data_IF_024618482904
#
_entry.id   IF_024618482904
#
_cell.length_a   1.000
_cell.length_b   1.000
_cell.length_c   1.000
_cell.angle_alpha   90.00
_cell.angle_beta   90.00
_cell.angle_gamma   90.00
#
_symmetry.space_group_name_H-M   'P 1'
#
loop_
_entity.id
_entity.type
_entity.pdbx_description
1 polymer ?
#
# COMPACT_ATOMS: atom_id res chain seq x y z
N UNK A 1 -3.46 14.43 28.49
CA UNK A 1 -3.90 13.27 27.31
C UNK A 1 -3.67 14.09 25.97
N UNK A 2 -2.66 13.84 25.26
CA UNK A 2 -2.72 14.67 24.40
C UNK A 2 -2.34 13.84 23.02
N UNK A 3 -3.64 13.81 22.28
CA UNK A 3 -3.77 13.10 20.64
C UNK A 3 -3.07 13.26 19.67
N UNK A 4 -1.77 12.93 19.57
CA UNK A 4 -0.99 13.07 17.95
C UNK A 4 -1.38 12.37 16.99
N UNK A 5 -2.26 12.28 16.44
CA UNK A 5 -2.69 12.23 15.36
C UNK A 5 -3.71 12.67 14.37
N UNK A 6 -3.37 13.21 13.42
CA UNK A 6 -4.42 13.13 11.68
C UNK A 6 -5.38 12.75 11.52
N UNK A 7 -5.74 11.36 12.54
CA UNK A 7 -6.59 10.64 11.70
C UNK A 7 -8.54 11.35 11.68
N UNK A 8 -8.71 10.87 10.66
CA UNK A 8 -10.48 11.69 10.03
C UNK A 8 -11.23 10.31 9.73
N UNK A 9 -12.36 10.79 9.95
CA UNK A 9 -13.23 9.50 9.41
C UNK A 9 -13.93 10.10 8.48
N UNK A 10 -13.77 9.89 7.10
CA UNK A 10 -14.54 10.11 5.88
C UNK A 10 -15.24 8.98 5.05
N UNK A 11 -16.00 9.26 4.01
CA UNK A 11 -16.23 8.01 3.13
C UNK A 11 -15.36 8.37 2.26
N UNK A 12 -15.77 6.53 1.37
CA UNK A 12 -14.45 6.08 0.24
C UNK A 12 -14.85 7.20 -1.02
N UNK A 13 -15.74 8.29 -1.09
CA UNK A 13 -15.47 8.75 -2.33
C UNK A 13 -14.94 10.18 -2.16
N UNK A 14 -14.67 10.65 -0.73
CA UNK A 14 -14.10 11.28 -0.33
C UNK A 14 -12.63 11.39 -0.20
N UNK A 15 -12.39 10.04 -0.35
CA UNK A 15 -10.44 10.16 -0.15
C UNK A 15 -9.84 10.67 -1.52
N UNK A 16 -8.58 10.39 -1.49
CA UNK A 16 -7.84 10.86 -2.81
C UNK A 16 -7.15 9.33 -2.89
N UNK A 17 -6.54 9.68 -4.25
CA UNK A 17 -5.43 8.45 -4.46
C UNK A 17 -4.00 8.90 -4.07
N UNK A 18 -3.85 7.85 -3.38
CA UNK A 18 -2.37 8.09 -2.34
C UNK A 18 -2.70 8.20 -0.81
N UNK A 19 -4.08 8.12 -0.09
CA UNK A 19 -4.39 8.18 0.92
C UNK A 19 -4.51 6.82 1.62
N UNK A 20 -3.59 7.21 3.17
CA UNK A 20 -3.83 5.70 3.79
C UNK A 20 -4.78 5.96 4.65
N UNK A 21 -4.92 4.44 5.07
CA UNK A 21 -6.55 4.54 5.52
C UNK A 21 -6.53 2.90 5.97
N UNK A 22 -7.42 3.30 7.48
CA UNK A 22 -7.89 1.68 8.14
C UNK A 22 -9.07 1.54 7.17
N UNK A 23 -9.61 0.47 6.93
CA UNK A 23 -10.67 0.06 6.24
C UNK A 23 -10.92 -0.87 7.10
N UNK A 24 -12.30 -1.55 6.98
CA UNK A 24 -12.82 -2.66 7.45
C UNK A 24 -13.64 -3.45 6.61
N UNK A 25 -13.08 -5.31 6.53
CA UNK A 25 -14.00 -5.34 5.79
C UNK A 25 -14.23 -6.53 6.29
N UNK A 26 -15.62 -7.00 6.89
CA UNK A 26 -16.16 -8.12 7.42
C UNK A 26 -15.84 -8.01 8.68
N UNK A 27 -15.25 -8.93 9.24
CA UNK A 27 -14.53 -8.90 10.39
C UNK A 27 -12.92 -8.66 10.31
N UNK A 28 -12.56 -8.52 9.04
CA UNK A 28 -11.04 -8.11 9.37
C UNK A 28 -10.94 -6.54 8.95
N UNK A 29 -9.44 -5.94 9.40
CA UNK A 29 -9.36 -4.72 9.65
C UNK A 29 -7.97 -4.97 9.18
N UNK A 30 -7.47 -3.68 8.59
CA UNK A 30 -6.06 -3.35 8.35
C UNK A 30 -6.02 -1.96 7.74
N UNK A 31 -4.76 -1.31 7.20
CA UNK A 31 -4.19 -0.25 6.64
C UNK A 31 -4.51 -0.82 5.22
N UNK A 32 -4.64 -0.01 4.64
CA UNK A 32 -4.92 0.35 2.63
C UNK A 32 -4.39 1.23 2.44
N UNK A 33 -4.20 1.58 1.01
CA UNK A 33 -3.60 2.62 -0.31
C UNK A 33 -4.75 2.66 -0.75
N UNK A 34 -5.63 4.17 -0.89
CA UNK A 34 -6.50 3.92 -2.00
C UNK A 34 -6.06 4.89 -3.27
N UNK A 35 -6.22 3.45 -4.54
CA UNK A 35 -5.39 3.12 -5.30
C UNK A 35 -5.97 4.36 -6.75
N UNK A 36 -7.67 4.40 -6.62
CA UNK A 36 -8.08 4.85 -8.04
C UNK A 36 -9.87 4.83 -7.39
N UNK A 37 -10.27 5.69 -8.18
CA UNK A 37 -11.84 5.63 -8.02
C UNK A 37 -12.48 5.92 -9.24
N UNK A 38 -13.51 4.74 -9.22
CA UNK A 38 -13.94 3.94 -10.67
C UNK A 38 -15.41 3.84 -10.24
N UNK A 39 -16.33 5.02 -10.61
CA UNK A 39 -17.55 5.03 -10.01
C UNK A 39 -18.37 3.82 -10.54
N UNK A 40 -19.29 3.09 -9.80
CA UNK A 40 -19.60 3.64 -8.38
C UNK A 40 -18.34 3.21 -7.41
N UNK A 41 -17.11 2.87 -7.38
CA UNK A 41 -16.06 2.18 -6.24
C UNK A 41 -14.98 2.92 -6.26
N UNK A 42 -14.37 2.65 -5.35
CA UNK A 42 -12.79 3.14 -5.20
C UNK A 42 -12.13 1.56 -5.36
N UNK A 43 -11.05 1.70 -5.85
CA UNK A 43 -9.99 0.19 -6.01
C UNK A 43 -9.04 0.85 -4.64
N UNK A 44 -8.89 -0.36 -3.84
CA UNK A 44 -7.80 -0.23 -2.39
C UNK A 44 -6.83 -1.09 -2.62
N UNK A 45 -5.42 -0.72 -2.31
CA UNK A 45 -4.64 -1.91 -2.04
C UNK A 45 -4.51 -2.21 -0.20
N UNK A 46 -4.97 -3.38 -0.24
CA UNK A 46 -4.70 -3.71 1.10
C UNK A 46 -3.33 -4.30 1.48
N UNK A 47 -2.59 -3.67 2.94
CA UNK A 47 -1.33 -4.00 2.69
C UNK A 47 -0.93 -4.99 4.45
N UNK A 48 -1.92 -5.09 5.09
CA UNK A 48 -1.96 -5.78 6.47
C UNK A 48 -3.42 -6.48 6.62
N UNK A 49 -4.39 -6.76 5.73
CA UNK A 49 -5.56 -6.70 6.21
C UNK A 49 -5.87 -8.78 5.92
N UNK A 50 -5.10 -9.17 6.53
CA UNK A 50 -5.28 -10.72 6.61
C UNK A 50 -6.72 -11.22 6.85
N UNK A 51 -7.48 -11.97 5.38
CA UNK A 51 -8.05 -12.85 5.52
C UNK A 51 -7.94 -13.74 5.74
N UNK A 52 -8.38 -15.25 5.41
CA UNK A 52 -8.31 -16.43 5.32
C UNK A 52 -8.04 -16.91 4.20
N UNK A 53 -8.08 -16.62 3.22
CA UNK A 53 -7.46 -16.52 1.82
C UNK A 53 -6.52 -15.92 1.18
N UNK A 54 -5.97 -14.92 1.66
CA UNK A 54 -5.02 -13.74 1.61
C UNK A 54 -4.17 -13.27 3.03
N UNK A 55 -3.33 -13.62 2.73
CA UNK A 55 -2.26 -13.42 4.00
C UNK A 55 -1.04 -12.51 3.30
N UNK A 56 -1.09 -11.81 2.18
CA UNK A 56 -0.04 -10.74 1.50
C UNK A 56 -0.90 -9.62 1.04
N UNK A 57 -0.51 -8.54 0.80
CA UNK A 57 -0.78 -7.63 -0.03
C UNK A 57 -1.54 -7.95 -1.00
N UNK A 58 -2.74 -7.03 -1.48
CA UNK A 58 -3.92 -7.28 -2.54
C UNK A 58 -4.77 -6.14 -2.75
N UNK A 59 -5.43 -6.01 -4.09
CA UNK A 59 -5.74 -4.93 -4.34
C UNK A 59 -7.80 -5.53 -4.64
N UNK A 60 -8.52 -4.89 -4.35
CA UNK A 60 -10.24 -4.88 -4.62
C UNK A 60 -11.18 -3.52 -4.46
N UNK A 61 -11.95 -3.87 -4.73
CA UNK A 61 -12.50 -2.54 -5.30
C UNK A 61 -14.12 -2.56 -3.93
N UNK A 62 -14.20 -1.80 -3.29
CA UNK A 62 -15.47 -1.03 -2.47
C UNK A 62 -16.68 -0.12 -2.96
N UNK A 63 -17.39 -0.39 -2.34
CA UNK A 63 -18.48 0.62 -3.14
C UNK A 63 -18.46 2.08 -2.27
N UNK A 64 -18.02 3.30 -2.81
CA UNK A 64 -17.95 4.41 -2.68
C UNK A 64 -18.85 5.19 -1.08
N UNK A 65 -19.64 4.43 -0.61
CA UNK A 65 -20.54 5.01 0.22
C UNK A 65 -19.87 3.90 1.82
N UNK A 66 -19.20 3.43 1.63
CA UNK A 66 -18.45 2.68 2.52
C UNK A 66 -17.42 4.07 3.43
N UNK A 67 -17.14 3.50 5.09
CA UNK A 67 -16.60 4.55 5.52
C UNK A 67 -15.18 4.09 5.98
N UNK A 68 -13.80 4.97 6.01
CA UNK A 68 -12.98 4.60 6.47
C UNK A 68 -12.23 5.57 7.55
N UNK A 69 -11.10 5.12 8.32
CA UNK A 69 -10.11 5.83 9.03
C UNK A 69 -9.20 6.60 8.01
N UNK A 70 -9.30 7.73 7.88
CA UNK A 70 -8.06 8.15 7.10
C UNK A 70 -6.80 8.74 7.71
N UNK A 71 -5.53 8.82 6.97
CA UNK A 71 -4.21 9.51 8.11
C UNK A 71 -3.69 10.41 6.81
N UNK A 72 -4.35 10.86 5.20
CA UNK A 72 -4.56 11.81 4.60
C UNK A 72 -2.81 11.39 3.77
N UNK A 73 -2.16 12.42 2.95
CA UNK A 73 -1.00 11.68 2.29
C UNK A 73 -0.15 12.04 2.53
N UNK A 74 0.70 12.75 3.95
CA UNK A 74 1.44 12.64 4.63
C UNK A 74 2.50 11.78 5.43
N UNK A 75 1.81 10.52 5.29
CA UNK A 75 2.66 9.21 5.56
C UNK A 75 3.99 9.00 4.95
N UNK A 76 4.57 8.59 5.52
CA UNK A 76 5.93 8.46 5.09
C UNK A 76 6.07 6.61 5.32
N UNK A 77 6.90 6.18 4.28
CA UNK A 77 7.68 4.90 3.64
C UNK A 77 8.98 4.96 4.15
N UNK A 78 9.12 4.01 4.79
CA UNK A 78 10.93 3.54 4.79
C UNK A 78 11.03 2.29 4.14
N UNK A 79 11.71 2.23 3.52
CA UNK A 79 11.99 0.68 2.83
C UNK A 79 13.24 0.34 3.15
N UNK A 80 13.44 -1.19 3.43
CA UNK A 80 14.42 -1.31 4.59
C UNK A 80 15.34 -2.77 3.70
N UNK A 81 16.27 -1.77 2.10
CA UNK A 81 16.88 -2.65 1.68
C UNK A 81 17.62 -4.18 2.33
N UNK A 82 17.64 -5.14 1.60
CA UNK A 82 17.97 -6.40 2.15
C UNK A 82 18.59 -7.02 0.76
N UNK A 83 19.42 -8.28 0.62
CA UNK A 83 20.30 -9.09 -0.39
C UNK A 83 19.81 -8.52 -1.58
N UNK A 84 18.69 -9.01 -1.66
CA UNK A 84 17.53 -8.83 -3.00
C UNK A 84 17.57 -7.59 -3.61
N UNK A 85 18.20 -5.90 -3.05
CA UNK A 85 17.98 -5.09 -3.43
C UNK A 85 19.38 -4.83 -4.34
N UNK A 86 18.94 -4.76 -5.62
CA UNK A 86 20.36 -4.67 -6.58
C UNK A 86 19.54 -4.55 -7.82
N UNK A 87 19.33 -4.02 -8.71
CA UNK A 87 19.62 -3.25 -10.38
C UNK A 87 19.27 -4.43 -11.12
N UNK A 88 18.03 -4.94 -11.81
CA UNK A 88 18.06 -6.16 -12.39
C UNK A 88 17.37 -7.00 -12.03
N UNK A 89 17.00 -7.47 -10.45
CA UNK A 89 16.57 -8.61 -10.09
C UNK A 89 15.05 -8.82 -10.18
N UNK A 90 15.13 -9.23 -11.22
CA UNK A 90 14.02 -10.16 -11.82
C UNK A 90 12.82 -11.13 -10.96
N UNK A 91 13.61 -11.49 -10.45
CA UNK A 91 12.96 -12.50 -8.96
C UNK A 91 11.81 -12.20 -8.25
N UNK A 92 11.62 -10.92 -7.94
CA UNK A 92 10.48 -10.44 -7.21
C UNK A 92 9.74 -9.38 -8.25
N UNK A 93 9.97 -9.70 -9.37
CA UNK A 93 9.12 -8.51 -10.52
C UNK A 93 7.31 -8.38 -10.00
N UNK A 94 6.73 -9.38 -10.05
CA UNK A 94 5.74 -9.55 -9.56
C UNK A 94 5.02 -10.09 -8.36
N UNK A 95 5.89 -9.97 -7.41
CA UNK A 95 5.72 -10.19 -6.20
C UNK A 95 5.15 -9.39 -5.04
N UNK A 96 3.85 -9.78 -4.59
CA UNK A 96 2.80 -8.80 -3.70
C UNK A 96 3.60 -8.20 -2.52
N UNK A 97 3.64 -7.32 -2.46
CA UNK A 97 3.58 -6.53 -1.33
C UNK A 97 5.38 -5.75 -1.39
N UNK A 98 5.96 -6.02 -2.89
CA UNK A 98 7.20 -5.33 -2.69
C UNK A 98 7.23 -4.27 -3.28
N UNK A 99 8.34 -3.48 -2.65
CA UNK A 99 8.61 -2.19 -3.12
C UNK A 99 9.51 -2.01 -4.41
N UNK A 100 9.40 -1.32 -5.24
CA UNK A 100 10.54 -1.38 -6.82
C UNK A 100 10.61 -0.05 -6.95
N UNK A 101 12.22 0.06 -7.07
CA UNK A 101 12.94 1.55 -7.63
C UNK A 101 13.27 1.49 -8.70
N UNK A 102 12.32 2.18 -9.48
CA UNK A 102 12.50 2.69 -11.47
C UNK A 102 13.32 3.84 -11.56
N UNK A 103 14.62 4.25 -11.41
CA UNK A 103 15.29 5.40 -11.83
C UNK A 103 14.55 6.15 -10.11
N UNK A 104 13.87 7.07 -9.99
CA UNK A 104 13.28 8.21 -8.80
C UNK A 104 12.04 7.73 -8.63
N UNK A 105 11.41 6.42 -8.99
CA UNK A 105 9.97 6.24 -9.20
C UNK A 105 10.31 5.32 -8.29
N UNK A 106 9.18 5.08 -7.05
CA UNK A 106 8.68 3.81 -6.07
C UNK A 106 7.55 3.08 -6.32
N UNK A 107 7.39 2.38 -6.29
CA UNK A 107 6.43 1.31 -6.76
C UNK A 107 5.62 0.31 -6.10
N UNK A 108 4.67 -0.04 -5.89
CA UNK A 108 4.00 -1.05 -4.71
C UNK A 108 3.36 -1.86 -6.05
N UNK A 109 3.61 -3.23 -5.51
CA UNK A 109 3.13 -4.32 -6.24
C UNK A 109 1.66 -5.09 -5.37
N UNK A 110 0.41 -5.16 -5.94
CA UNK A 110 -0.63 -5.85 -4.81
C UNK A 110 -1.05 -7.15 -5.74
N UNK A 111 -1.14 -8.27 -5.42
CA UNK A 111 -1.96 -9.24 -5.75
C UNK A 111 -3.18 -9.14 -6.41
N UNK A 112 -4.47 -9.44 -6.70
CA UNK A 112 -5.24 -9.63 -7.32
C UNK A 112 -5.92 -10.19 -6.27
N UNK A 113 -7.03 -9.72 -5.06
CA UNK A 113 -8.00 -11.10 -4.39
C UNK A 113 -8.83 -11.72 -5.32
N UNK A 114 -8.76 -11.65 -6.28
CA UNK A 114 -9.92 -12.47 -7.51
C UNK A 114 -9.30 -12.76 -8.79
N UNK A 115 -9.36 -13.81 -9.16
CA UNK A 115 -8.88 -14.95 -10.39
C UNK A 115 -9.02 -13.84 -11.62
N UNK A 116 -10.24 -13.07 -11.49
CA UNK A 116 -10.47 -12.26 -13.06
C UNK A 116 -9.85 -11.13 -13.39
N UNK A 117 -8.71 -11.08 -11.90
CA UNK A 117 -8.26 -9.17 -11.68
C UNK A 117 -6.31 -9.97 -11.53
N UNK A 118 -5.54 -9.39 -12.86
CA UNK A 118 -4.58 -9.36 -12.58
C UNK A 118 -3.78 -8.46 -11.72
N UNK A 119 -2.30 -8.85 -11.19
CA UNK A 119 -1.82 -7.76 -10.03
C UNK A 119 -2.28 -6.37 -10.73
N UNK A 120 -1.90 -5.50 -9.64
CA UNK A 120 -1.98 -4.17 -9.64
C UNK A 120 -0.62 -3.58 -9.40
N UNK A 121 0.45 -2.36 -10.20
CA UNK A 121 1.20 -1.41 -9.70
C UNK A 121 0.76 0.08 -9.43
N UNK A 122 1.35 0.28 -8.22
CA UNK A 122 0.80 1.70 -7.86
C UNK A 122 2.05 2.47 -7.25
N UNK A 123 1.86 3.44 -8.35
CA UNK A 123 3.08 4.73 -8.03
C UNK A 123 3.11 5.48 -7.13
N UNK A 124 3.77 5.81 -5.85
CA UNK A 124 3.55 6.18 -4.82
C UNK A 124 4.28 7.60 -4.59
N UNK A 125 4.76 7.88 -5.87
CA UNK A 125 5.24 9.66 -5.96
C UNK A 125 4.52 10.30 -6.74
N UNK A 126 3.99 9.54 -7.86
CA UNK A 126 2.84 9.89 -8.87
C UNK A 126 1.50 10.10 -8.42
N UNK A 127 0.94 8.62 -7.68
CA UNK A 127 -0.36 8.64 -7.16
C UNK A 127 -1.13 8.02 -7.56
N UNK A 128 -0.75 7.22 -8.68
CA UNK A 128 -1.65 6.35 -9.72
C UNK A 128 -1.34 5.06 -9.99
N UNK A 129 -2.14 4.25 -10.77
CA UNK A 129 -1.87 2.91 -11.24
C UNK A 129 -0.98 3.10 -12.51
N UNK A 130 -0.11 2.01 -12.16
CA UNK A 130 0.89 2.26 -13.33
C UNK A 130 1.12 0.80 -13.97
N UNK A 131 1.88 0.25 -15.34
CA UNK A 131 2.64 -0.93 -15.39
C UNK A 131 3.24 -1.09 -14.90
N UNK A 132 3.62 -2.30 -14.90
CA UNK A 132 4.90 -3.45 -13.81
C UNK A 132 6.42 -2.39 -14.15
N UNK A 133 7.10 -2.71 -13.22
CA UNK A 133 8.30 -2.34 -13.36
C UNK A 133 9.04 -2.75 -13.93
N UNK A 134 9.91 -2.34 -14.68
CA UNK A 134 11.05 -2.60 -15.88
C UNK A 134 12.07 -3.25 -14.91
N UNK A 135 12.60 -4.09 -16.63
CA UNK A 135 13.55 -5.13 -15.89
C UNK A 135 14.60 -4.34 -15.45
N UNK A 136 14.85 -3.40 -15.28
CA UNK A 136 16.05 -2.59 -14.21
C UNK A 136 15.56 -2.28 -12.75
N UNK A 137 14.38 -2.38 -12.54
CA UNK A 137 14.14 -2.40 -11.24
C UNK A 137 14.97 -2.81 -10.12
N UNK A 138 14.93 -1.98 -8.81
CA UNK A 138 15.39 -2.96 -7.68
C UNK A 138 14.50 -2.92 -6.95
N UNK A 139 14.43 -4.41 -6.15
CA UNK A 139 12.86 -5.06 -5.49
C UNK A 139 13.68 -4.59 -3.86
N UNK A 140 12.78 -4.06 -3.00
CA UNK A 140 12.84 -3.90 -1.63
C UNK A 140 11.65 -4.70 -1.38
N UNK A 141 11.86 -5.95 -0.17
CA UNK A 141 10.80 -7.06 0.27
C UNK A 141 10.13 -6.95 1.61
N UNK A 142 11.16 -5.61 2.55
CA UNK A 142 10.56 -5.31 3.51
C UNK A 142 10.30 -3.84 3.42
N UNK A 143 9.56 -3.07 4.43
CA UNK A 143 9.31 -1.71 3.95
C UNK A 143 8.32 -1.82 5.61
N UNK A 144 8.05 -0.38 5.76
CA UNK A 144 7.38 0.34 6.40
C UNK A 144 6.85 1.41 6.73
N UNK A 145 5.57 2.18 7.14
CA UNK A 145 4.83 3.21 7.06
C UNK A 145 4.46 3.56 8.65
N UNK A 146 4.87 5.32 8.69
CA UNK A 146 4.78 5.92 9.47
C UNK A 146 3.61 6.98 9.28
N UNK A 147 2.86 7.47 10.35
CA UNK A 147 2.18 8.61 10.01
C UNK A 147 2.16 9.77 9.63
N UNK A 148 3.48 9.91 9.46
CA UNK A 148 4.30 11.21 8.96
C UNK A 148 5.61 10.93 9.49
N UNK A 149 6.61 11.59 8.28
CA UNK A 149 7.99 11.97 8.94
C UNK A 149 8.75 12.49 10.26
N UNK A 150 7.73 13.25 10.48
CA UNK A 150 7.82 13.44 11.67
C UNK A 150 7.93 12.10 13.17
N UNK A 151 6.91 11.28 12.92
CA UNK A 151 6.70 10.07 13.90
C UNK A 151 7.55 9.20 13.59
N UNK A 152 8.59 9.15 12.30
CA UNK A 152 9.45 8.56 12.36
C UNK A 152 10.94 9.13 13.11
N UNK A 153 11.04 9.98 12.79
CA UNK A 153 12.31 10.73 13.36
C UNK A 153 12.37 10.73 14.71
N UNK A 154 11.06 10.68 15.29
CA UNK A 154 10.91 10.13 16.84
C UNK A 154 11.11 9.24 17.35
N UNK A 155 11.37 8.08 16.35
CA UNK A 155 11.50 6.55 16.43
C UNK A 155 10.07 6.01 17.14
N UNK A 156 8.96 6.79 16.51
CA UNK A 156 7.62 5.68 17.19
C UNK A 156 7.60 4.41 16.47
N UNK A 157 6.57 3.51 16.98
CA UNK A 157 6.32 2.43 16.36
C UNK A 157 5.61 2.77 14.87
N UNK A 158 6.27 2.15 13.93
CA UNK A 158 5.29 2.27 12.61
C UNK A 158 3.12 1.56 12.50
N UNK A 159 3.11 2.22 11.91
CA UNK A 159 1.51 2.15 11.59
C UNK A 159 1.55 0.76 11.26
N UNK A 160 2.29 -0.02 10.18
CA UNK A 160 1.92 -0.88 9.57
C UNK A 160 3.73 -1.15 8.91
N UNK A 161 3.77 -2.14 9.11
CA UNK A 161 5.44 -3.02 7.96
C UNK A 161 4.62 -3.88 7.16
N UNK A 162 5.34 -4.05 5.95
CA UNK A 162 4.85 -5.02 5.07
C UNK A 162 5.89 -5.97 4.36
N UNK A 163 5.98 -7.04 4.45
CA UNK A 163 6.83 -7.55 3.84
C UNK A 163 6.12 -8.37 2.87
N UNK A 164 7.24 -8.48 1.66
CA UNK A 164 6.80 -9.20 0.49
C UNK A 164 6.56 -10.43 0.37
N UNK A 165 5.63 -11.08 -0.06
CA UNK A 165 5.06 -12.34 0.10
C UNK A 165 6.12 -13.42 -0.63
N UNK A 166 6.18 -14.28 0.04
CA UNK A 166 7.43 -15.34 -0.52
C UNK A 166 6.69 -16.37 -1.94
N UNK A 167 7.79 -16.15 -2.59
CA UNK A 167 7.25 -17.53 -3.81
C UNK A 167 7.46 -18.58 -3.48
#
# INVERSE_FOLDING_TARGET
MEINSSAVTKSLVDTKPGELIVFRMGEFRGYCIVLGHEPPYTVLGALDIATQENSRPFHFRRNNTSRCVSYGLDWFVNPSPSAEFWAGNQQHRFTAGCLHLEGNRWMVCFDSSDREYTELHFDLLNLDICASPANEAAPVLNWAIWESRDEFEREADPLVTVTAAQG
#
